data_IF_622760246077
#
_entry.id   IF_622760246077
#
_cell.length_a   1.000
_cell.length_b   1.000
_cell.length_c   1.000
_cell.angle_alpha   90.00
_cell.angle_beta   90.00
_cell.angle_gamma   90.00
#
_symmetry.space_group_name_H-M   'P 1'
#
loop_
_entity.id
_entity.type
_entity.pdbx_description
1 polymer ?
#
# COMPACT_ATOMS: atom_id res chain seq x y z
N UNK A 1 -10.45 15.68 25.38
CA UNK A 1 -9.14 14.85 25.77
C UNK A 1 -9.22 14.52 24.29
N UNK A 2 -8.00 14.50 23.62
CA UNK A 2 -8.03 13.69 22.30
C UNK A 2 -7.25 12.02 22.84
N UNK A 3 -8.18 11.46 22.21
CA UNK A 3 -7.37 9.89 22.31
C UNK A 3 -6.53 10.00 21.82
N UNK A 4 -5.51 9.42 22.32
CA UNK A 4 -4.29 9.08 21.72
C UNK A 4 -4.27 7.60 20.61
N UNK A 5 -4.75 7.84 19.68
CA UNK A 5 -5.24 7.12 18.36
C UNK A 5 -4.22 5.34 18.83
N UNK A 6 -2.88 5.81 19.49
CA UNK A 6 -1.77 4.79 19.84
C UNK A 6 -0.95 3.74 18.52
N UNK A 7 -1.24 4.97 17.83
CA UNK A 7 -0.21 4.89 16.67
C UNK A 7 0.67 6.19 16.18
N UNK A 8 1.95 5.99 16.22
CA UNK A 8 2.52 6.91 15.82
C UNK A 8 3.28 7.01 14.87
N UNK A 9 3.89 8.23 14.18
CA UNK A 9 4.57 8.39 12.91
C UNK A 9 5.47 7.11 12.18
N UNK A 10 6.40 6.73 13.36
CA UNK A 10 6.72 5.23 12.90
C UNK A 10 6.16 4.00 12.93
N UNK A 11 4.67 4.03 13.45
CA UNK A 11 4.09 2.56 13.35
C UNK A 11 2.74 3.09 11.90
N UNK A 12 2.91 4.24 11.50
CA UNK A 12 2.26 4.86 10.24
C UNK A 12 3.27 4.47 8.84
N UNK A 13 4.32 4.72 8.86
CA UNK A 13 5.53 4.24 8.06
C UNK A 13 5.72 2.92 7.85
N UNK A 14 6.06 1.93 9.27
CA UNK A 14 6.04 0.68 8.85
C UNK A 14 4.70 -0.25 8.05
N UNK A 15 3.40 0.47 9.07
CA UNK A 15 2.19 -0.25 8.24
C UNK A 15 2.20 -0.11 6.23
N UNK A 16 2.93 1.13 6.48
CA UNK A 16 2.97 1.14 4.59
C UNK A 16 3.80 0.45 3.84
N UNK A 17 5.29 0.48 4.40
CA UNK A 17 5.90 -0.52 4.26
C UNK A 17 5.66 -1.68 4.32
N UNK A 18 4.75 -2.34 5.23
CA UNK A 18 4.58 -4.18 5.31
C UNK A 18 3.16 -3.91 4.25
N UNK A 19 2.81 -3.45 3.67
CA UNK A 19 1.53 -3.24 2.91
C UNK A 19 2.00 -3.50 1.61
N UNK A 20 2.77 -2.95 1.00
CA UNK A 20 3.97 -2.93 0.31
C UNK A 20 4.43 -4.46 -0.27
N UNK A 21 5.68 -4.90 1.26
CA UNK A 21 5.87 -5.93 1.29
C UNK A 21 5.26 -7.26 0.88
N UNK A 22 4.18 -7.11 1.48
CA UNK A 22 2.79 -8.60 1.31
C UNK A 22 3.02 -8.49 0.00
N UNK A 23 2.20 -7.65 -0.75
CA UNK A 23 2.27 -7.12 -2.31
C UNK A 23 3.26 -7.70 -3.41
N UNK A 24 4.05 -7.09 -3.19
CA UNK A 24 5.22 -8.08 -3.89
C UNK A 24 5.18 -9.25 -4.41
N UNK A 25 4.84 -10.16 -3.74
CA UNK A 25 4.65 -11.62 -4.47
C UNK A 25 3.36 -12.02 -5.99
N UNK A 26 2.29 -10.76 -5.55
CA UNK A 26 1.20 -10.60 -6.14
C UNK A 26 2.02 -10.00 -7.48
N UNK A 27 2.55 -8.67 -7.52
CA UNK A 27 3.52 -8.53 -8.96
C UNK A 27 4.22 -9.58 -9.66
N UNK A 28 4.27 -10.53 -8.73
CA UNK A 28 5.57 -11.44 -9.29
C UNK A 28 5.01 -12.74 -10.02
N UNK A 29 3.70 -12.81 -9.91
CA UNK A 29 2.73 -13.54 -10.82
C UNK A 29 3.40 -13.56 -12.28
N UNK A 30 3.74 -13.66 -12.97
CA UNK A 30 4.26 -13.79 -14.66
C UNK A 30 2.95 -15.00 -14.95
N UNK A 31 2.18 -14.72 -15.65
CA UNK A 31 1.02 -15.44 -16.33
C UNK A 31 0.86 -16.06 -17.76
N UNK A 32 1.70 -14.93 -17.91
CA UNK A 32 2.05 -15.42 -19.77
C UNK A 32 2.36 -16.14 -20.46
N UNK A 33 3.23 -17.72 -19.66
CA UNK A 33 3.95 -18.75 -19.80
C UNK A 33 2.37 -19.03 -19.98
N UNK A 34 1.49 -19.72 -19.05
CA UNK A 34 0.53 -20.37 -18.66
C UNK A 34 -0.62 -20.12 -19.90
N UNK A 35 -1.12 -18.67 -20.23
CA UNK A 35 -1.80 -18.41 -21.23
C UNK A 35 -1.35 -18.70 -22.88
N UNK A 36 0.20 -18.94 -22.52
CA UNK A 36 0.25 -19.45 -23.95
C UNK A 36 0.15 -20.99 -24.12
N UNK A 37 0.36 -21.52 -22.78
CA UNK A 37 0.32 -23.15 -23.03
C UNK A 37 -1.16 -23.68 -23.52
N UNK A 38 -2.33 -22.47 -23.57
CA UNK A 38 -3.53 -23.41 -23.29
C UNK A 38 -4.03 -23.85 -24.53
N UNK A 39 -3.31 -23.38 -25.42
CA UNK A 39 -3.34 -24.40 -26.86
C UNK A 39 -2.92 -25.53 -27.18
N UNK A 40 -2.13 -26.02 -25.89
CA UNK A 40 -1.39 -26.92 -25.56
C UNK A 40 -2.92 -28.39 -25.01
N UNK A 41 -3.66 -28.01 -24.66
CA UNK A 41 -4.85 -28.37 -23.80
C UNK A 41 -5.42 -29.67 -24.34
N UNK A 42 -5.28 -29.29 -25.29
CA UNK A 42 -6.13 -29.79 -27.11
C UNK A 42 -8.06 -29.56 -26.90
N UNK A 43 -8.53 -28.86 -25.87
CA UNK A 43 -9.70 -28.94 -25.30
C UNK A 43 -9.36 -27.15 -25.30
N UNK A 44 -10.54 -26.76 -26.10
CA UNK A 44 -10.66 -25.19 -26.02
C UNK A 44 -11.33 -24.10 -25.50
N UNK A 45 -12.49 -25.38 -24.25
CA UNK A 45 -13.74 -24.50 -23.37
C UNK A 45 -12.44 -24.35 -22.21
N UNK A 46 -11.74 -25.09 -22.23
CA UNK A 46 -10.52 -25.40 -21.08
C UNK A 46 -8.97 -24.27 -21.44
N UNK A 47 -9.25 -24.24 -22.80
CA UNK A 47 -8.06 -23.28 -22.99
C UNK A 47 -8.48 -21.69 -23.04
N UNK A 48 -9.75 -21.44 -22.78
CA UNK A 48 -10.30 -20.06 -23.01
C UNK A 48 -10.79 -19.79 -21.48
N UNK A 49 -11.00 -20.91 -20.93
CA UNK A 49 -11.29 -20.93 -19.05
C UNK A 49 -10.04 -20.32 -18.61
N UNK A 50 -8.23 -20.65 -19.30
CA UNK A 50 -7.13 -20.29 -18.41
C UNK A 50 -6.73 -19.17 -18.90
N UNK A 51 -7.37 -19.15 -19.99
CA UNK A 51 -6.81 -17.51 -20.65
C UNK A 51 -7.98 -16.38 -20.31
N UNK A 52 -9.55 -16.65 -19.91
CA UNK A 52 -10.05 -15.89 -18.83
C UNK A 52 -9.63 -15.73 -17.36
N UNK A 53 -9.31 -16.49 -16.76
CA UNK A 53 -8.75 -16.65 -15.19
C UNK A 53 -7.20 -16.00 -15.21
N UNK A 54 -6.22 -16.12 -16.00
CA UNK A 54 -4.71 -15.52 -16.24
C UNK A 54 -5.30 -13.90 -16.31
N UNK A 55 -5.98 -13.37 -16.81
CA UNK A 55 -6.53 -11.98 -17.45
C UNK A 55 -7.05 -11.36 -16.20
N UNK A 56 -8.16 -12.21 -15.55
CA UNK A 56 -8.72 -12.03 -14.65
C UNK A 56 -7.84 -11.54 -13.32
N UNK A 57 -6.82 -12.40 -12.92
CA UNK A 57 -5.52 -12.26 -11.91
C UNK A 57 -4.87 -11.17 -12.39
N UNK A 58 -4.23 -11.08 -13.75
CA UNK A 58 -3.52 -9.47 -13.94
C UNK A 58 -4.08 -8.46 -13.81
N UNK A 59 -5.42 -8.35 -13.91
CA UNK A 59 -6.31 -7.16 -13.70
C UNK A 59 -6.58 -7.11 -12.24
N UNK A 60 -6.68 -7.94 -11.40
CA UNK A 60 -7.04 -7.91 -10.12
C UNK A 60 -6.15 -7.36 -9.28
N UNK A 61 -5.01 -8.13 -9.17
CA UNK A 61 -3.90 -8.12 -9.18
C UNK A 61 -2.97 -6.36 -9.31
N UNK A 62 -3.18 -6.28 -10.59
CA UNK A 62 -3.30 -4.91 -10.76
C UNK A 62 -3.86 -3.92 -9.58
N UNK A 63 -5.01 -4.08 -9.53
CA UNK A 63 -5.93 -3.10 -9.01
C UNK A 63 -5.70 -3.12 -7.23
N UNK A 64 -5.18 -4.42 -6.93
CA UNK A 64 -5.08 -4.62 -5.63
C UNK A 64 -3.72 -3.59 -5.48
N UNK A 65 -2.33 -3.76 -5.62
CA UNK A 65 -1.47 -3.01 -5.98
C UNK A 65 -1.36 -1.71 -5.75
N UNK A 66 -2.44 -0.98 -6.88
CA UNK A 66 -2.63 0.33 -7.07
C UNK A 66 -3.62 0.62 -5.77
N UNK A 67 -4.43 -0.10 -4.98
CA UNK A 67 -5.08 -0.04 -3.78
C UNK A 67 -4.08 0.08 -3.04
N UNK A 68 -3.30 -0.37 -2.68
CA UNK A 68 -2.21 -0.22 -1.57
C UNK A 68 -0.76 0.42 -1.75
N UNK A 69 -0.65 0.97 -2.86
CA UNK A 69 0.39 2.09 -3.03
C UNK A 69 -0.57 3.50 -2.67
N UNK A 70 -1.46 2.83 -2.94
CA UNK A 70 -2.53 4.52 -2.13
C UNK A 70 -2.81 4.67 -0.83
N UNK A 71 -2.75 3.15 -0.20
CA UNK A 71 -2.83 3.01 1.50
C UNK A 71 -1.20 3.17 1.88
N UNK A 72 -0.69 3.05 1.21
CA UNK A 72 1.10 3.21 1.94
C UNK A 72 1.09 4.92 1.79
N UNK A 73 0.66 5.66 0.32
CA UNK A 73 1.06 6.58 0.44
C UNK A 73 -0.05 7.60 1.45
N UNK A 74 -0.91 7.12 1.88
CA UNK A 74 -1.90 8.07 2.88
C UNK A 74 -1.28 7.82 4.46
N UNK A 75 -0.44 6.57 4.59
CA UNK A 75 0.21 6.51 5.72
C UNK A 75 1.26 7.42 5.75
N UNK A 76 1.83 7.18 4.90
CA UNK A 76 3.29 8.12 4.93
C UNK A 76 3.07 9.50 5.04
N UNK A 77 1.89 10.19 4.30
CA UNK A 77 1.70 11.48 4.23
C UNK A 77 0.93 11.79 6.17
N UNK A 78 -0.01 10.81 6.38
CA UNK A 78 0.15 10.80 7.77
C UNK A 78 0.90 11.12 8.96
N UNK A 79 1.72 10.33 8.42
CA UNK A 79 2.87 10.21 9.52
C UNK A 79 3.99 11.64 8.95
N UNK A 80 4.32 12.67 7.84
CA UNK A 80 4.48 13.57 7.83
C UNK A 80 3.88 14.70 8.50
N UNK A 81 2.09 14.50 8.46
CA UNK A 81 1.65 15.52 8.77
C UNK A 81 1.48 15.48 10.85
N UNK A 82 1.94 14.47 11.28
CA UNK A 82 1.87 14.10 12.67
C UNK A 82 3.22 14.76 13.28
N UNK A 83 4.42 14.59 12.72
CA UNK A 83 5.81 15.00 12.65
C UNK A 83 5.64 16.70 12.47
N UNK A 84 5.04 17.19 11.16
CA UNK A 84 5.12 18.82 11.14
C UNK A 84 4.20 19.51 12.60
N UNK A 85 3.28 18.66 12.53
CA UNK A 85 2.30 19.17 13.74
C UNK A 85 2.75 19.41 15.42
N UNK A 86 3.82 18.29 15.73
CA UNK A 86 4.15 18.26 16.72
C UNK A 86 5.33 19.02 16.63
N UNK A 87 6.28 19.14 15.52
CA UNK A 87 7.27 20.33 15.46
C UNK A 87 6.40 21.46 15.65
N UNK A 88 5.85 21.66 15.24
CA UNK A 88 4.33 22.95 15.18
C UNK A 88 4.10 23.39 17.23
N UNK A 89 3.52 22.36 17.52
CA UNK A 89 3.38 22.34 18.99
C UNK A 89 4.93 23.07 19.91
N UNK A 90 5.79 22.50 19.67
CA UNK A 90 7.16 22.42 20.56
C UNK A 90 7.72 23.74 20.11
N UNK A 91 7.60 24.24 18.39
CA UNK A 91 7.86 26.15 18.55
C UNK A 91 7.17 26.97 19.37
N UNK A 92 5.81 26.44 18.86
CA UNK A 92 4.62 27.41 19.93
C UNK A 92 5.13 27.49 21.66
N UNK A 93 5.61 25.86 22.28
CA UNK A 93 5.94 26.04 23.50
C UNK A 93 7.26 26.52 23.63
N UNK A 94 8.14 26.60 23.01
CA UNK A 94 9.90 27.58 22.90
C UNK A 94 9.21 28.87 22.67
N UNK A 95 8.34 29.59 21.94
CA UNK A 95 8.01 30.84 21.77
C UNK A 95 7.20 31.40 22.85
N UNK A 96 6.17 30.87 23.62
CA UNK A 96 5.60 31.47 25.00
C UNK A 96 6.46 31.08 26.19
N UNK A 97 7.65 30.25 26.34
CA UNK A 97 9.03 30.20 27.49
C UNK A 97 9.40 31.18 27.11
N UNK A 98 9.87 31.65 25.96
CA UNK A 98 10.67 32.80 25.26
C UNK A 98 10.38 34.59 26.36
N UNK A 99 8.98 34.21 25.77
CA UNK A 99 8.19 35.54 26.23
C UNK A 99 7.68 35.77 28.03
N UNK A 100 7.83 34.54 28.78
CA UNK A 100 8.03 34.17 30.43
C UNK A 100 9.03 34.73 30.72
N UNK A 101 10.11 34.45 30.19
CA UNK A 101 11.82 34.60 30.76
C UNK A 101 12.24 36.02 30.81
#
# INVERSE_FOLDING_TARGET
MSHDLGVGPGALKRGGTEILEILKPVKKVDLSGPGGYATSIGDDDAAAALVSFCATWESGSAFLANCAATLAQGLGKASGDYEDTDEAIRQSVKSVKTVLS
#
